data_IF_500217924697
#
_entry.id   IF_500217924697
#
_cell.length_a   1.000
_cell.length_b   1.000
_cell.length_c   1.000
_cell.angle_alpha   90.00
_cell.angle_beta   90.00
_cell.angle_gamma   90.00
#
_symmetry.space_group_name_H-M   'P 1'
#
loop_
_entity.id
_entity.type
_entity.pdbx_description
1 polymer ?
#
# COMPACT_ATOMS: atom_id res chain seq x y z
N UNK A 1 5.55 0.85 5.50
CA UNK A 1 4.51 -0.01 5.89
C UNK A 1 5.04 -1.28 5.04
N UNK A 2 4.78 -2.30 6.55
CA UNK A 2 4.93 -3.77 5.95
C UNK A 2 3.50 -4.93 6.44
N UNK A 3 3.33 -5.88 5.16
CA UNK A 3 2.07 -6.77 6.01
C UNK A 3 1.86 -7.88 4.64
N UNK A 4 1.21 -9.01 5.26
CA UNK A 4 0.27 -9.43 4.05
C UNK A 4 0.30 -9.02 2.75
N UNK A 5 0.39 -9.94 1.64
CA UNK A 5 -0.68 -9.32 0.76
C UNK A 5 -1.61 -9.72 0.55
N UNK A 6 -2.79 -8.15 0.69
CA UNK A 6 -4.13 -8.49 0.44
C UNK A 6 -4.75 -7.97 1.77
N UNK A 7 -4.09 -7.72 2.70
CA UNK A 7 -4.06 -7.32 4.50
C UNK A 7 -5.06 -5.36 4.35
N UNK A 8 -4.58 -4.89 2.83
CA UNK A 8 -5.24 -3.61 2.92
C UNK A 8 -3.83 -2.49 3.12
N UNK A 9 -2.95 -2.62 2.62
CA UNK A 9 -2.02 -1.58 2.28
C UNK A 9 -2.47 -0.71 1.45
N UNK A 10 -2.58 -0.81 0.25
CA UNK A 10 -3.03 -0.16 -0.70
C UNK A 10 -4.29 0.83 -0.35
N UNK A 11 -5.38 0.03 0.38
CA UNK A 11 -6.16 0.86 0.94
C UNK A 11 -5.85 2.11 1.65
N UNK A 12 -5.23 1.55 2.67
CA UNK A 12 -4.65 2.64 3.26
C UNK A 12 -3.16 3.63 2.76
N UNK A 13 -2.83 3.60 2.02
CA UNK A 13 -2.08 4.30 1.09
C UNK A 13 -3.38 5.28 0.49
N UNK A 14 -4.13 4.80 -0.31
CA UNK A 14 -5.56 5.73 -1.02
C UNK A 14 -5.97 6.14 0.40
N UNK A 15 -6.43 5.86 1.34
CA UNK A 15 -6.79 6.71 2.92
C UNK A 15 -5.66 7.54 3.11
N UNK A 16 -4.63 7.67 2.89
CA UNK A 16 -3.37 8.41 3.04
C UNK A 16 -3.90 9.72 2.37
N UNK A 17 -3.68 9.34 1.25
CA UNK A 17 -3.86 10.23 0.11
C UNK A 17 -4.66 11.16 -0.20
N UNK A 18 -6.16 10.70 -0.01
CA UNK A 18 -7.29 11.57 0.38
C UNK A 18 -7.28 12.19 1.70
N UNK A 19 -6.47 11.76 2.96
CA UNK A 19 -6.46 12.28 3.75
C UNK A 19 -5.60 13.98 3.60
N UNK A 20 -4.33 14.00 2.87
CA UNK A 20 -3.40 14.78 2.65
C UNK A 20 -4.02 15.69 1.51
N UNK A 21 -5.18 15.37 0.37
CA UNK A 21 -5.47 15.91 -0.51
C UNK A 21 -6.56 17.09 -0.02
N UNK A 22 -6.99 16.58 1.28
CA UNK A 22 -8.10 17.31 1.58
C UNK A 22 -7.36 18.54 2.48
N UNK A 23 -6.47 18.46 3.22
CA UNK A 23 -5.10 19.12 3.83
C UNK A 23 -4.41 19.98 2.73
N UNK A 24 -4.86 19.58 1.46
CA UNK A 24 -3.97 20.62 0.54
C UNK A 24 -2.28 20.24 0.38
N UNK A 25 -2.17 19.51 0.57
CA UNK A 25 -1.03 18.91 0.79
C UNK A 25 -0.44 18.23 -0.94
N UNK A 26 0.74 18.52 -1.29
CA UNK A 26 1.14 18.12 -2.49
C UNK A 26 1.48 16.89 -2.34
N UNK A 27 0.99 16.30 -3.24
CA UNK A 27 0.88 14.42 -3.71
C UNK A 27 1.61 13.93 -4.74
N UNK A 28 2.66 12.66 -4.63
CA UNK A 28 2.97 12.28 -5.49
C UNK A 28 2.52 10.86 -5.78
N UNK A 29 1.29 10.32 -5.93
CA UNK A 29 1.30 8.08 -5.99
C UNK A 29 2.18 7.84 -7.30
N UNK A 30 2.34 6.97 -6.48
CA UNK A 30 3.20 5.60 -7.85
C UNK A 30 2.25 4.74 -8.10
N UNK A 31 1.43 4.64 -8.99
CA UNK A 31 0.66 3.53 -9.31
C UNK A 31 1.12 2.48 -10.18
N UNK A 32 0.40 1.23 -10.65
CA UNK A 32 0.81 0.23 -11.31
C UNK A 32 1.08 1.12 -12.90
N UNK A 33 0.09 1.80 -12.99
CA UNK A 33 -0.17 2.41 -14.63
C UNK A 33 0.52 3.77 -14.79
N UNK A 34 1.08 4.22 -14.01
CA UNK A 34 2.07 5.42 -13.86
C UNK A 34 2.25 6.55 -12.54
N UNK A 35 2.13 7.90 -12.55
CA UNK A 35 2.12 8.65 -11.79
C UNK A 35 1.02 9.46 -11.83
N UNK A 36 1.00 9.81 -10.04
CA UNK A 36 -0.54 10.82 -10.26
C UNK A 36 0.02 11.46 -9.31
N UNK A 37 0.06 13.35 -10.01
CA UNK A 37 0.64 13.95 -9.09
C UNK A 37 -1.06 15.24 -8.53
N UNK A 38 -0.56 15.23 -7.31
CA UNK A 38 -1.82 16.25 -6.48
C UNK A 38 -0.63 17.50 -6.53
N UNK A 39 -0.83 18.90 -7.27
CA UNK A 39 -0.04 20.21 -6.89
C UNK A 39 -0.48 20.92 -5.58
N UNK A 40 -2.06 20.57 -4.81
CA UNK A 40 -2.43 21.26 -4.07
C UNK A 40 -3.46 21.86 -4.04
N UNK A 41 -3.95 21.76 -5.64
CA UNK A 41 -5.07 22.50 -5.99
C UNK A 41 -5.51 21.36 -7.17
N UNK A 42 -4.52 21.01 -8.15
CA UNK A 42 -5.32 20.04 -9.78
C UNK A 42 -4.33 18.77 -9.28
N UNK A 43 -5.40 17.98 -10.05
CA UNK A 43 -4.58 16.46 -10.54
C UNK A 43 -4.23 16.71 -11.51
N UNK A 44 -2.62 16.02 -11.93
CA UNK A 44 -1.78 15.76 -13.00
C UNK A 44 -1.98 14.53 -13.50
N UNK A 45 -1.78 13.59 -14.26
CA UNK A 45 -0.80 12.56 -14.43
C UNK A 45 0.37 12.60 -15.25
N UNK A 46 1.27 12.02 -15.15
CA UNK A 46 2.86 12.03 -15.87
C UNK A 46 3.19 10.88 -15.81
N UNK A 47 3.72 10.76 -17.34
CA UNK A 47 4.12 9.40 -17.96
C UNK A 47 5.79 9.50 -17.33
N UNK A 48 6.29 10.69 -17.38
CA UNK A 48 7.94 10.68 -16.80
C UNK A 48 8.15 11.80 -15.17
N UNK A 49 8.98 11.03 -14.59
CA UNK A 49 8.80 12.20 -13.53
C UNK A 49 10.07 13.68 -14.03
N UNK A 50 9.44 14.69 -13.17
CA UNK A 50 10.59 15.74 -13.25
C UNK A 50 11.96 15.31 -12.51
N UNK A 51 12.95 15.76 -13.32
CA UNK A 51 14.94 15.27 -12.50
C UNK A 51 14.82 15.65 -10.99
N UNK A 52 15.51 14.78 -10.53
CA UNK A 52 15.65 14.54 -9.67
C UNK A 52 16.47 15.33 -8.74
N UNK A 53 16.86 16.34 -9.75
CA UNK A 53 17.56 17.68 -8.90
C UNK A 53 16.72 19.03 -9.11
N UNK A 54 15.30 19.03 -9.57
CA UNK A 54 14.46 19.58 -9.45
C UNK A 54 14.17 20.40 -7.62
N UNK A 55 14.58 20.93 -6.79
CA UNK A 55 14.64 21.50 -5.51
C UNK A 55 12.72 21.75 -5.40
N UNK A 56 12.62 22.44 -6.78
CA UNK A 56 11.13 23.63 -6.38
C UNK A 56 9.93 22.09 -6.43
N UNK A 57 10.37 21.20 -7.42
CA UNK A 57 8.94 19.87 -7.55
C UNK A 57 9.34 19.05 -6.22
N UNK A 58 11.07 18.27 -5.74
CA UNK A 58 11.22 17.58 -4.76
C UNK A 58 11.51 18.22 -3.27
N UNK A 59 10.86 18.56 -2.91
CA UNK A 59 10.67 19.37 -1.34
C UNK A 59 9.50 18.84 -0.44
N UNK A 60 9.99 19.22 1.24
CA UNK A 60 9.64 18.56 1.99
C UNK A 60 8.12 18.35 2.48
N UNK A 61 7.35 19.36 1.71
CA UNK A 61 6.21 19.41 1.48
C UNK A 61 5.13 18.30 0.78
N UNK A 62 6.31 17.67 -0.28
CA UNK A 62 5.44 16.91 -1.35
C UNK A 62 5.51 15.15 -0.61
N UNK A 63 4.33 15.10 -0.54
CA UNK A 63 4.31 13.31 0.01
C UNK A 63 4.30 12.20 -1.40
N UNK A 64 5.41 11.55 -1.10
CA UNK A 64 5.39 10.18 -2.35
C UNK A 64 4.62 8.93 -2.02
N UNK A 65 4.00 8.73 -2.21
CA UNK A 65 2.88 7.72 -1.63
C UNK A 65 3.52 6.35 -2.94
N UNK A 66 3.93 5.23 -2.23
CA UNK A 66 4.22 4.22 -3.03
C UNK A 66 3.86 3.00 -2.46
N UNK A 67 2.85 2.51 -3.85
CA UNK A 67 2.06 1.44 -3.90
C UNK A 67 2.72 0.69 -5.07
N UNK A 68 3.00 -0.57 -4.18
CA UNK A 68 4.18 -1.82 -4.63
C UNK A 68 4.49 -1.55 -6.23
N UNK A 69 5.79 -1.05 -5.65
CA UNK A 69 7.11 -0.70 -6.83
C UNK A 69 7.75 -1.57 -7.00
N UNK A 70 8.15 -2.35 -7.85
CA UNK A 70 9.94 -3.06 -8.24
C UNK A 70 11.03 -2.44 -7.10
N UNK A 71 11.23 -3.08 -6.36
CA UNK A 71 12.40 -2.35 -5.73
C UNK A 71 13.77 -1.58 -6.84
N UNK A 72 13.84 -1.92 -7.71
CA UNK A 72 14.63 -1.76 -8.73
C UNK A 72 14.12 -0.42 -9.33
N UNK A 73 12.89 0.25 -9.32
CA UNK A 73 12.55 1.82 -9.82
C UNK A 73 12.43 2.31 -8.59
N UNK A 74 12.99 1.77 -7.27
CA UNK A 74 12.99 2.85 -6.20
C UNK A 74 14.21 3.93 -6.23
N UNK A 75 15.12 3.13 -6.91
CA UNK A 75 16.09 4.15 -6.86
C UNK A 75 16.08 5.19 -6.93
N UNK A 76 15.42 5.77 -8.02
CA UNK A 76 15.04 7.43 -8.44
C UNK A 76 14.94 8.42 -7.88
N UNK A 77 14.49 7.85 -6.71
CA UNK A 77 13.36 8.98 -5.43
C UNK A 77 14.39 9.68 -4.44
N UNK A 78 14.01 10.96 -4.90
CA UNK A 78 14.72 11.91 -3.68
C UNK A 78 14.49 11.80 -2.27
N UNK A 79 14.69 10.35 -1.67
CA UNK A 79 13.99 10.59 -0.59
C UNK A 79 14.49 11.60 0.77
N UNK A 80 16.01 12.11 0.72
CA UNK A 80 15.70 13.10 1.53
C UNK A 80 15.44 14.44 1.32
N UNK A 81 14.42 14.74 0.10
CA UNK A 81 14.08 15.67 0.03
C UNK A 81 12.37 15.99 0.11
N UNK A 82 11.83 14.69 0.09
CA UNK A 82 10.02 14.78 0.18
C UNK A 82 10.03 13.48 1.76
N UNK A 83 8.86 13.46 1.77
CA UNK A 83 7.99 12.53 2.77
C UNK A 83 7.46 11.59 1.82
N UNK A 84 7.50 10.54 2.41
CA UNK A 84 7.47 9.16 1.45
C UNK A 84 6.66 8.38 2.43
N UNK A 85 5.91 7.82 2.03
CA UNK A 85 5.37 6.30 2.82
C UNK A 85 5.16 5.74 1.58
N UNK A 86 5.47 4.29 1.95
CA UNK A 86 5.50 2.41 1.07
C UNK A 86 5.06 1.75 1.61
N UNK A 87 4.00 0.86 0.47
CA UNK A 87 3.88 -0.36 1.55
C UNK A 87 4.58 -1.13 0.56
N UNK A 88 5.03 -2.08 1.38
CA UNK A 88 5.82 -3.57 1.00
C UNK A 88 5.11 -4.67 1.72
N UNK A 89 5.94 -5.62 0.83
CA UNK A 89 5.25 -7.53 1.33
C UNK A 89 6.69 -7.34 2.98
N UNK A 90 6.29 -8.17 3.73
CA UNK A 90 6.92 -8.22 4.98
C UNK A 90 7.98 -9.41 4.25
N UNK A 91 9.32 -9.44 3.50
CA UNK A 91 10.44 -9.62 3.42
C UNK A 91 11.46 -8.92 3.82
N UNK A 92 11.98 -9.72 4.99
CA UNK A 92 12.65 -9.73 5.71
C UNK A 92 13.94 -8.72 4.75
N UNK A 93 14.61 -9.11 3.74
CA UNK A 93 15.84 -8.49 2.80
C UNK A 93 15.43 -7.12 2.56
N UNK A 94 14.12 -6.50 1.74
CA UNK A 94 13.95 -5.58 1.74
C UNK A 94 13.67 -4.45 2.84
N UNK A 95 13.00 -5.23 3.60
CA UNK A 95 13.41 -3.99 5.38
C UNK A 95 14.39 -3.78 5.38
N UNK A 96 15.56 -4.89 5.44
CA UNK A 96 16.96 -4.47 6.12
C UNK A 96 17.47 -3.95 4.86
N UNK A 97 17.36 -3.92 3.78
CA UNK A 97 17.89 -3.18 2.70
C UNK A 97 17.55 -1.35 2.99
N UNK A 98 15.94 -1.21 2.93
CA UNK A 98 15.34 -0.02 3.04
C UNK A 98 16.12 0.73 4.66
N UNK A 99 16.19 0.23 5.77
CA UNK A 99 16.59 -0.04 7.44
C UNK A 99 18.43 0.60 7.20
N UNK A 100 18.97 0.21 5.44
CA UNK A 100 20.38 0.73 5.29
C UNK A 100 20.21 2.30 5.09
N UNK A 101 19.26 2.69 4.37
CA UNK A 101 18.95 4.70 4.49
C UNK A 101 19.01 5.00 4.88
N UNK A 102 19.59 6.34 4.97
CA UNK A 102 20.00 7.46 5.89
C UNK A 102 19.19 8.92 5.58
N UNK A 103 17.98 8.88 6.63
CA UNK A 103 17.55 8.55 7.54
C UNK A 103 17.23 7.08 7.67
N UNK A 104 17.43 6.04 8.96
CA UNK A 104 16.42 4.93 8.65
C UNK A 104 15.02 5.31 9.42
N UNK A 105 13.90 4.45 8.21
CA UNK A 105 12.75 4.81 8.47
C UNK A 105 11.78 4.42 8.90
N UNK A 106 10.88 4.55 9.65
CA UNK A 106 9.95 3.96 10.38
C UNK A 106 9.22 3.24 9.59
N UNK A 107 9.51 1.47 10.63
CA UNK A 107 8.56 0.42 9.97
C UNK A 107 6.99 0.15 10.67
N UNK A 108 6.28 0.71 10.08
CA UNK A 108 4.89 0.07 10.77
C UNK A 108 4.32 -1.72 10.05
N UNK A 109 4.24 -2.24 10.86
CA UNK A 109 3.82 -3.42 10.42
C UNK A 109 2.02 -3.62 10.74
N UNK A 110 1.55 -4.16 9.55
CA UNK A 110 0.14 -3.86 9.68
C UNK A 110 -0.32 -5.97 9.64
N UNK A 111 -1.20 -5.41 11.04
CA UNK A 111 -1.36 -6.90 11.33
C UNK A 111 -2.73 -7.37 10.43
N UNK A 112 -2.94 -8.67 10.84
CA UNK A 112 -3.96 -9.54 10.40
C UNK A 112 -5.06 -8.87 11.29
N UNK A 113 -6.32 -8.74 10.53
CA UNK A 113 -7.90 -8.73 10.50
C UNK A 113 -8.19 -9.25 11.76
N UNK A 114 -8.76 -8.91 12.37
CA UNK A 114 -10.01 -9.83 13.38
C UNK A 114 -10.85 -10.21 12.95
N UNK A 115 -12.16 -11.52 12.79
CA UNK A 115 -13.37 -11.68 12.86
C UNK A 115 -13.99 -10.22 13.00
N UNK A 116 -13.95 -9.76 13.84
CA UNK A 116 -14.93 -8.58 14.17
C UNK A 116 -14.78 -7.70 12.91
N UNK A 117 -13.25 -6.93 12.86
CA UNK A 117 -12.76 -6.09 12.31
C UNK A 117 -13.69 -6.32 10.34
N UNK A 118 -13.27 -7.80 10.16
CA UNK A 118 -14.11 -8.56 8.97
C UNK A 118 -15.57 -8.41 8.74
N UNK A 119 -16.34 -8.66 10.13
CA UNK A 119 -17.56 -8.59 10.03
C UNK A 119 -18.26 -7.39 9.73
N UNK A 120 -17.80 -6.45 10.03
CA UNK A 120 -17.96 -4.70 10.04
C UNK A 120 -17.95 -4.43 8.89
N UNK A 121 -17.24 -5.09 7.50
CA UNK A 121 -17.05 -4.44 6.14
C UNK A 121 -17.42 -5.46 5.20
N UNK A 122 -17.69 -7.23 6.02
CA UNK A 122 -18.09 -8.27 5.40
C UNK A 122 -19.71 -7.64 4.33
N UNK A 123 -20.54 -6.65 4.90
CA UNK A 123 -21.82 -6.28 4.29
C UNK A 123 -21.05 -5.37 3.04
N UNK A 124 -19.94 -4.54 3.11
CA UNK A 124 -19.63 -4.03 1.10
C UNK A 124 -18.99 -5.29 0.18
N UNK A 125 -18.94 -6.39 0.66
CA UNK A 125 -18.72 -7.74 -0.48
C UNK A 125 -20.34 -8.54 -0.20
N UNK A 126 -21.11 -8.39 -0.67
CA UNK A 126 -22.51 -8.96 -1.20
C UNK A 126 -22.06 -10.42 -1.19
N UNK A 127 -21.33 -10.65 -2.10
CA UNK A 127 -20.87 -12.04 -3.22
C UNK A 127 -20.53 -13.10 -1.92
N UNK A 128 -19.52 -12.13 -1.13
CA UNK A 128 -18.67 -13.03 0.23
C UNK A 128 -20.11 -13.43 1.48
N UNK A 129 -21.00 -12.68 1.24
CA UNK A 129 -21.75 -12.77 2.77
C UNK A 129 -22.31 -13.88 3.01
N UNK A 130 -22.28 -15.54 2.72
CA UNK A 130 -22.83 -16.34 3.09
C UNK A 130 -21.81 -17.53 3.17
N UNK A 131 -20.56 -16.98 2.87
CA UNK A 131 -19.25 -17.69 2.60
C UNK A 131 -18.25 -17.30 3.45
N UNK A 132 -18.03 -16.57 4.13
CA UNK A 132 -16.92 -15.39 4.69
C UNK A 132 -16.52 -15.71 6.28
N UNK A 133 -17.37 -16.31 6.95
CA UNK A 133 -17.63 -16.89 8.27
C UNK A 133 -16.36 -18.42 7.85
N UNK A 134 -16.91 -19.02 7.04
CA UNK A 134 -16.25 -20.22 6.99
C UNK A 134 -15.03 -20.14 6.41
N UNK A 135 -14.45 -19.20 5.51
CA UNK A 135 -13.57 -18.23 4.68
C UNK A 135 -12.40 -18.13 5.91
N UNK A 136 -12.68 -17.51 6.28
CA UNK A 136 -12.23 -16.71 7.72
C UNK A 136 -11.46 -17.73 8.56
N UNK A 137 -12.35 -19.00 8.75
CA UNK A 137 -12.02 -20.39 9.46
C UNK A 137 -10.61 -20.83 9.04
N UNK A 138 -10.64 -20.86 7.55
CA UNK A 138 -9.66 -21.38 6.91
C UNK A 138 -8.09 -20.51 6.26
N UNK A 139 -8.48 -19.25 6.51
CA UNK A 139 -7.86 -18.62 5.47
C UNK A 139 -7.41 -17.38 6.59
N UNK A 140 -8.09 -17.34 7.66
CA UNK A 140 -7.46 -16.24 8.63
C UNK A 140 -7.55 -14.81 8.35
N UNK A 141 -6.76 -13.90 8.84
CA UNK A 141 -6.73 -12.60 8.88
C UNK A 141 -7.02 -11.57 7.68
N UNK A 142 -6.96 -12.81 6.20
CA UNK A 142 -6.65 -11.47 5.31
C UNK A 142 -7.95 -11.14 4.44
N UNK A 143 -8.47 -9.58 4.76
CA UNK A 143 -9.66 -9.38 4.00
C UNK A 143 -9.68 -9.79 2.32
N UNK A 144 -8.71 -9.82 1.74
CA UNK A 144 -9.06 -9.86 0.06
C UNK A 144 -9.27 -11.40 -0.45
N UNK A 145 -8.83 -12.63 1.01
CA UNK A 145 -8.65 -14.01 0.63
C UNK A 145 -10.00 -14.05 1.23
N UNK A 146 -10.41 -13.51 2.19
CA UNK A 146 -12.20 -13.51 3.35
C UNK A 146 -13.16 -13.11 2.02
N UNK A 147 -12.93 -11.67 1.57
CA UNK A 147 -13.73 -11.01 1.59
C UNK A 147 -13.88 -11.00 -0.45
N UNK A 148 -13.17 -10.93 -0.89
CA UNK A 148 -13.12 -10.37 -2.36
C UNK A 148 -12.81 -11.64 -3.45
N UNK A 149 -11.81 -12.14 -2.92
CA UNK A 149 -11.16 -13.66 -3.68
C UNK A 149 -12.05 -14.69 -3.21
N UNK A 150 -13.36 -14.69 -3.95
CA UNK A 150 -14.40 -15.98 -3.46
C UNK A 150 -14.18 -17.22 -4.70
N UNK A 151 -13.74 -16.82 -5.60
CA UNK A 151 -13.83 -17.63 -6.71
C UNK A 151 -12.69 -18.71 -6.71
N UNK A 152 -11.33 -18.52 -5.79
CA UNK A 152 -10.37 -19.71 -5.37
C UNK A 152 -10.65 -20.34 -4.46
N UNK A 153 -10.29 -21.61 -4.56
CA UNK A 153 -11.27 -22.87 -3.43
C UNK A 153 -9.94 -22.31 -2.33
N UNK A 154 -10.48 -22.33 -1.13
CA UNK A 154 -9.67 -21.87 0.12
C UNK A 154 -8.49 -22.76 0.34
N UNK A 155 -8.97 -24.40 -0.09
CA UNK A 155 -7.37 -25.31 0.35
C UNK A 155 -6.60 -25.08 -0.25
N UNK A 156 -6.49 -24.62 -2.04
CA UNK A 156 -5.48 -24.60 -3.04
C UNK A 156 -5.33 -22.76 -2.52
N UNK A 157 -5.38 -22.15 -1.33
CA UNK A 157 -4.82 -20.95 -1.01
C UNK A 157 -4.50 -21.03 0.43
N UNK A 158 -4.17 -22.27 0.93
CA UNK A 158 -3.89 -22.49 2.13
C UNK A 158 -2.61 -22.70 1.91
N UNK A 159 -2.48 -23.63 1.24
CA UNK A 159 -0.89 -24.01 0.71
C UNK A 159 0.10 -23.26 -0.16
N UNK A 160 -0.56 -21.99 -0.48
CA UNK A 160 0.89 -21.04 -1.13
C UNK A 160 1.27 -20.20 -0.04
N UNK A 161 0.70 -19.98 1.33
CA UNK A 161 1.40 -19.30 2.52
C UNK A 161 2.59 -20.49 3.70
N UNK A 162 2.90 -21.99 2.60
CA UNK A 162 3.90 -22.32 3.75
C UNK A 162 4.74 -22.58 2.73
N UNK A 163 5.20 -22.04 1.79
CA UNK A 163 6.86 -22.48 0.88
C UNK A 163 7.48 -20.25 1.19
#
# INVERSE_FOLDING_TARGET
>A
MTGTPGIGKSVFIYYVMWRLIKDQKRVLLFDSDGYIYYDGNMMFTYTSLPDKFNEQFWSPDLWCLVDSMDPTSSAELPYRRCSVLRASTPRLDYVDEFRKSAPAPDVFYMPLWTREKLARIAPLYPDAKDVWEKRWTFLGGVPRLVLQDIKTDPQSLADVGVK
#
